data_IF_361002621406
#
_entry.id   IF_361002621406
#
_cell.length_a   1.000
_cell.length_b   1.000
_cell.length_c   1.000
_cell.angle_alpha   90.00
_cell.angle_beta   90.00
_cell.angle_gamma   90.00
#
_symmetry.space_group_name_H-M   'P 1'
#
loop_
_entity.id
_entity.type
_entity.pdbx_description
1 polymer ?
#
# COMPACT_ATOMS: atom_id res chain seq x y z
N UNK A 1 -9.70 24.01 1.05
CA UNK A 1 -8.12 23.56 1.89
C UNK A 1 -7.60 22.43 1.46
N UNK A 2 -6.61 22.24 0.45
CA UNK A 2 -6.26 20.66 0.13
C UNK A 2 -5.13 20.21 1.52
N UNK A 3 -5.91 19.47 1.99
CA UNK A 3 -5.05 18.21 3.17
C UNK A 3 -3.86 18.03 2.59
N UNK A 4 -2.74 18.99 3.19
CA UNK A 4 -1.20 17.90 3.16
C UNK A 4 -1.40 16.97 3.54
N UNK A 5 -0.85 15.57 2.44
CA UNK A 5 -0.51 14.24 3.11
C UNK A 5 0.53 13.91 3.12
N UNK A 6 1.34 13.31 4.21
CA UNK A 6 2.40 13.05 4.38
C UNK A 6 2.70 11.38 3.72
N UNK A 7 3.19 11.44 3.33
CA UNK A 7 4.12 9.94 2.84
C UNK A 7 4.25 8.96 4.06
N UNK A 8 3.34 7.84 3.50
CA UNK A 8 3.62 6.72 4.37
C UNK A 8 5.41 6.14 4.69
N UNK A 9 5.50 6.35 3.49
CA UNK A 9 6.84 5.64 3.18
C UNK A 9 8.35 6.56 4.09
N UNK A 10 7.90 8.01 3.06
CA UNK A 10 9.19 8.72 3.53
C UNK A 10 8.98 10.19 4.33
N UNK A 11 7.94 10.45 4.51
CA UNK A 11 7.06 11.28 5.33
C UNK A 11 6.98 13.28 4.72
N UNK A 12 7.32 13.02 3.27
CA UNK A 12 7.37 13.81 2.07
C UNK A 12 5.33 14.69 2.67
N UNK A 13 5.84 15.69 2.12
CA UNK A 13 4.09 16.49 2.33
C UNK A 13 3.48 16.50 1.18
N UNK A 14 3.89 16.34 -0.34
CA UNK A 14 3.45 15.92 -1.55
C UNK A 14 2.87 14.80 -1.71
N UNK A 15 2.35 14.10 -0.59
CA UNK A 15 1.55 12.84 -0.80
C UNK A 15 0.16 12.92 -1.42
N UNK A 16 0.09 11.95 -2.11
CA UNK A 16 -1.31 11.79 -2.91
C UNK A 16 -2.25 10.51 -2.08
N UNK A 17 -3.37 10.40 -1.81
CA UNK A 17 -3.85 9.04 -1.27
C UNK A 17 -3.83 8.39 -2.34
N UNK A 18 -3.33 7.35 -2.29
CA UNK A 18 -3.32 5.63 -3.47
C UNK A 18 -4.50 4.86 -2.46
N UNK A 19 -5.35 4.00 -3.50
CA UNK A 19 -6.04 2.80 -2.54
C UNK A 19 -4.75 1.64 -2.69
N UNK A 20 -5.58 0.79 -1.32
CA UNK A 20 -5.10 -0.43 -1.59
C UNK A 20 -5.55 -1.72 -2.07
N UNK A 21 -4.84 -2.36 -3.10
CA UNK A 21 -5.69 -4.08 -2.89
C UNK A 21 -6.15 -4.15 -1.70
N UNK A 22 -7.25 -5.19 -2.27
CA UNK A 22 -8.11 -5.96 -0.97
C UNK A 22 -7.21 -6.90 -0.40
N UNK A 23 -6.08 -7.38 -1.13
CA UNK A 23 -5.35 -8.27 -0.39
C UNK A 23 -4.55 -7.81 0.61
N UNK A 24 -3.89 -6.19 0.17
CA UNK A 24 -3.25 -5.81 0.98
C UNK A 24 -3.44 -5.26 2.10
N UNK A 25 -4.49 -5.01 2.04
CA UNK A 25 -5.55 -4.35 3.37
C UNK A 25 -5.98 -5.42 3.99
N UNK A 26 -6.05 -7.05 3.98
CA UNK A 26 -6.31 -7.92 4.57
C UNK A 26 -5.14 -8.18 5.38
N UNK A 27 -3.92 -8.26 5.05
CA UNK A 27 -2.62 -8.32 5.44
C UNK A 27 -2.27 -7.70 6.48
N UNK A 28 -2.66 -6.13 6.09
CA UNK A 28 -2.40 -5.31 6.98
C UNK A 28 -3.56 -5.24 8.23
N UNK A 29 -4.45 -5.91 8.16
CA UNK A 29 -5.65 -5.95 8.80
C UNK A 29 -5.04 -7.40 9.76
N UNK A 30 -4.80 -8.38 9.10
CA UNK A 30 -4.02 -9.74 9.81
C UNK A 30 -2.75 -9.31 10.62
N UNK A 31 -2.07 -8.73 10.17
CA UNK A 31 -0.49 -8.67 10.82
C UNK A 31 -0.61 -7.71 11.86
N UNK A 32 -1.19 -6.37 11.65
CA UNK A 32 -1.47 -5.24 12.68
C UNK A 32 -2.53 -4.78 13.14
N UNK A 33 -3.68 -5.66 13.47
CA UNK A 33 -4.71 -5.34 14.10
C UNK A 33 -5.39 -4.08 13.69
N UNK A 34 -5.43 -3.71 12.56
CA UNK A 34 -6.14 -2.27 11.67
C UNK A 34 -7.29 -2.49 11.60
N UNK A 35 -8.31 -1.04 11.91
CA UNK A 35 -9.79 -1.28 12.44
C UNK A 35 -10.40 -2.15 11.34
N UNK A 36 -11.64 -2.27 11.80
CA UNK A 36 -12.35 -3.65 11.68
C UNK A 36 -12.95 -3.51 9.90
N UNK A 37 -14.04 -4.77 9.82
CA UNK A 37 -13.91 -4.59 8.21
C UNK A 37 -14.65 -4.13 7.58
N UNK A 38 -14.74 -3.70 6.20
CA UNK A 38 -15.62 -2.60 5.67
C UNK A 38 -14.96 -1.30 5.61
N UNK A 39 -13.44 -0.79 6.23
CA UNK A 39 -12.90 0.70 6.18
C UNK A 39 -12.21 0.44 4.64
N UNK A 40 -12.12 1.32 3.86
CA UNK A 40 -10.96 1.16 2.67
C UNK A 40 -9.78 1.73 3.09
N UNK A 41 -8.94 1.58 2.79
CA UNK A 41 -7.80 2.39 3.74
C UNK A 41 -6.70 3.01 2.69
N UNK A 42 -6.90 4.15 2.40
CA UNK A 42 -5.70 4.95 1.45
C UNK A 42 -4.40 4.94 1.85
N UNK A 43 -3.65 4.92 1.33
CA UNK A 43 -1.67 5.13 1.52
C UNK A 43 -1.56 6.36 1.14
N UNK A 44 -0.99 7.56 1.73
CA UNK A 44 -0.37 8.75 0.66
C UNK A 44 0.75 8.73 0.89
N UNK A 45 1.20 8.27 -0.92
CA UNK A 45 1.99 7.97 -1.45
C UNK A 45 2.98 9.51 -2.48
N UNK A 46 4.20 9.98 -2.12
CA UNK A 46 4.75 11.10 -2.98
C UNK A 46 4.86 10.93 -4.26
N UNK A 47 4.70 11.33 -5.33
CA UNK A 47 4.90 10.94 -6.76
C UNK A 47 6.02 9.71 -6.76
N UNK A 48 6.73 10.17 -6.13
CA UNK A 48 8.24 8.59 -6.16
C UNK A 48 7.90 7.65 -6.03
N UNK A 49 7.12 7.63 -4.73
CA UNK A 49 6.86 6.23 -3.97
C UNK A 49 5.29 5.59 -4.50
N UNK A 50 4.27 6.67 -5.22
CA UNK A 50 3.33 6.03 -5.96
C UNK A 50 3.78 6.10 -7.07
N UNK A 51 4.60 5.82 -8.15
CA UNK A 51 5.32 5.23 -9.57
C UNK A 51 5.81 3.84 -8.69
N UNK A 52 6.61 3.77 -7.64
CA UNK A 52 6.86 2.32 -7.47
C UNK A 52 5.70 1.52 -6.72
N UNK A 53 4.97 2.22 -6.16
CA UNK A 53 3.78 1.35 -5.67
C UNK A 53 3.03 1.09 -7.00
N UNK A 54 2.42 1.82 -7.94
CA UNK A 54 1.91 1.48 -8.64
C UNK A 54 2.10 0.34 -9.49
N UNK A 55 3.77 0.49 -9.85
CA UNK A 55 4.18 -0.65 -10.52
C UNK A 55 4.44 -1.89 -9.90
N UNK A 56 4.86 -1.78 -8.69
CA UNK A 56 4.65 -3.43 -7.74
C UNK A 56 3.08 -4.14 -7.37
N UNK A 57 2.17 -2.79 -7.34
CA UNK A 57 0.53 -3.31 -7.76
C UNK A 57 0.00 -3.89 -8.78
N UNK A 58 0.67 -3.30 -10.22
CA UNK A 58 0.31 -3.86 -11.29
C UNK A 58 0.82 -5.14 -11.15
N UNK A 59 2.53 -5.77 -11.00
CA UNK A 59 3.03 -6.98 -11.01
C UNK A 59 2.06 -7.90 -10.11
N UNK A 60 1.42 -7.40 -8.96
CA UNK A 60 1.15 -8.05 -7.85
C UNK A 60 -0.42 -8.72 -8.21
N UNK A 61 -1.06 -7.96 -9.12
CA UNK A 61 -2.04 -8.09 -9.86
C UNK A 61 -1.92 -9.15 -10.84
N UNK A 62 -1.21 -8.89 -11.64
CA UNK A 62 -0.23 -9.99 -12.52
C UNK A 62 0.27 -11.03 -12.20
N UNK A 63 0.78 -11.66 -10.99
CA UNK A 63 1.30 -12.93 -10.36
C UNK A 63 0.58 -13.93 -10.18
N UNK A 64 -0.38 -14.28 -10.89
CA UNK A 64 -0.98 -15.18 -11.22
C UNK A 64 -0.88 -15.74 -12.92
N UNK A 65 -0.14 -15.09 -13.87
CA UNK A 65 -0.06 -14.97 -14.61
C UNK A 65 2.22 -15.37 -14.89
N UNK A 66 2.44 -15.31 -13.70
CA UNK A 66 4.01 -15.30 -13.68
C UNK A 66 4.43 -16.87 -13.32
N UNK A 67 5.63 -17.14 -13.37
CA UNK A 67 6.26 -18.14 -12.55
C UNK A 67 6.40 -18.17 -11.09
N UNK A 68 6.13 -19.45 -10.41
CA UNK A 68 6.20 -19.37 -9.08
C UNK A 68 7.46 -18.39 -8.32
N UNK A 69 8.38 -18.54 -8.71
CA UNK A 69 9.09 -17.95 -7.95
C UNK A 69 9.45 -16.15 -8.18
N UNK A 70 8.83 -15.74 -9.43
CA UNK A 70 8.57 -14.45 -9.63
C UNK A 70 7.28 -14.14 -8.57
N UNK A 71 6.25 -14.71 -9.09
CA UNK A 71 5.36 -14.47 -7.85
C UNK A 71 5.38 -14.35 -6.58
N UNK A 72 6.06 -15.44 -5.90
CA UNK A 72 6.78 -15.36 -4.65
C UNK A 72 7.74 -14.55 -4.24
N UNK A 73 8.34 -13.83 -5.11
CA UNK A 73 9.59 -12.59 -5.15
C UNK A 73 8.48 -11.16 -5.28
N UNK A 74 7.48 -11.26 -5.99
CA UNK A 74 6.57 -10.21 -5.89
C UNK A 74 5.69 -9.93 -4.86
N UNK A 75 5.36 -10.91 -4.39
CA UNK A 75 4.41 -11.34 -2.86
C UNK A 75 4.97 -10.81 -2.45
N UNK A 76 6.74 -11.32 -1.77
CA UNK A 76 7.62 -10.89 -0.57
C UNK A 76 7.83 -9.59 -0.95
N UNK A 77 8.02 -8.82 -1.94
CA UNK A 77 8.07 -7.47 -2.52
C UNK A 77 7.29 -6.44 -1.64
N UNK A 78 5.72 -7.14 -2.34
CA UNK A 78 4.47 -6.36 -1.48
C UNK A 78 4.24 -5.89 0.35
N UNK A 79 4.87 -7.46 0.53
CA UNK A 79 4.45 -7.62 1.57
C UNK A 79 5.85 -6.15 2.59
N UNK A 80 6.85 -6.53 2.04
CA UNK A 80 8.12 -5.51 2.77
C UNK A 80 7.37 -4.54 2.48
N UNK A 81 7.08 -3.85 1.02
CA UNK A 81 6.69 -2.81 0.95
C UNK A 81 5.29 -1.98 2.09
N UNK A 82 4.92 -3.06 2.13
CA UNK A 82 3.60 -3.05 3.54
C UNK A 82 3.92 -2.77 4.93
N UNK A 83 5.32 -3.74 4.94
CA UNK A 83 5.86 -3.68 6.79
C UNK A 83 6.49 -2.26 6.69
N UNK A 84 6.94 -1.50 5.76
CA UNK A 84 7.75 -0.04 5.90
C UNK A 84 6.73 1.27 5.52
N UNK A 85 5.34 0.75 5.64
CA UNK A 85 4.20 1.45 5.75
C UNK A 85 3.94 2.34 7.17
N UNK A 86 4.24 3.16 7.39
CA UNK A 86 3.79 3.91 8.60
C UNK A 86 2.29 4.04 8.84
N UNK A 87 1.72 3.46 9.69
CA UNK A 87 0.34 2.89 9.66
C UNK A 87 -0.34 4.24 10.14
N UNK A 88 -0.02 5.43 10.96
CA UNK A 88 -0.07 6.56 11.64
C UNK A 88 -1.04 7.60 10.83
N UNK A 89 0.33 7.36 9.59
CA UNK A 89 -0.36 8.08 8.19
C UNK A 89 -1.28 7.84 7.17
N UNK A 90 -2.13 6.21 7.57
CA UNK A 90 -3.41 5.94 6.90
C UNK A 90 -4.26 7.01 6.88
N UNK A 91 -5.05 7.01 5.90
CA UNK A 91 -6.06 7.25 6.10
C UNK A 91 -7.68 6.79 5.52
N UNK A 92 -8.32 7.18 6.20
CA UNK A 92 -9.92 6.95 6.41
C UNK A 92 -10.48 7.12 4.77
N UNK A 93 -10.90 6.27 4.20
CA UNK A 93 -12.12 6.70 3.16
C UNK A 93 -13.37 6.30 3.85
N UNK A 94 -14.04 7.91 4.19
CA UNK A 94 -15.39 7.35 4.77
C UNK A 94 -16.12 7.83 4.10
#
# INVERSE_FOLDING_TARGET
MTVAYQCALCGSDDAQPESLPVDWEEYLRDERDLSPPGIQWQVPLCGEHAAEYDHLRKSYLDRGMMDDETAQKVEGDADDLLDRLDLDRLVDEQ
#
